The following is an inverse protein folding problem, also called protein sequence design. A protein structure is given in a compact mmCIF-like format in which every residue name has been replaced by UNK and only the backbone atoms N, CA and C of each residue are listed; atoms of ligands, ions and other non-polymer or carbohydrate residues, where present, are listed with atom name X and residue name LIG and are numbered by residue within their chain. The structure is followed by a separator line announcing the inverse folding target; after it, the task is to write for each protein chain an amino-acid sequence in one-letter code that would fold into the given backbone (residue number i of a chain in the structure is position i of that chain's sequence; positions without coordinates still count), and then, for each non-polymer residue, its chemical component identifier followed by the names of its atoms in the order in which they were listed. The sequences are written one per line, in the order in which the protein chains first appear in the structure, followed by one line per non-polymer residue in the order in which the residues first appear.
data_IF_665409229811
#
_entry.id   IF_665409229811
#
_cell.length_a   1.000
_cell.length_b   1.000
_cell.length_c   1.000
_cell.angle_alpha   90.00
_cell.angle_beta   90.00
_cell.angle_gamma   90.00
#
_symmetry.space_group_name_H-M   'P 1'
#
loop_
_entity.id
_entity.type
_entity.pdbx_description
1 polymer ?
#
# COMPACT_ATOMS: atom_id res chain seq x y z
N UNK A 1 -14.22 -5.33 0.28
CA UNK A 1 -13.75 -4.83 -0.85
C UNK A 1 -13.43 -3.32 -0.30
N UNK A 2 -13.03 -2.21 -1.65
CA UNK A 2 -12.55 -1.29 -1.38
C UNK A 2 -13.12 -0.67 -2.04
N UNK A 3 -13.13 -0.65 -3.49
CA UNK A 3 -14.06 -0.38 -4.18
C UNK A 3 -14.97 -1.74 -5.71
N UNK A 4 -14.99 -1.38 -6.96
CA UNK A 4 -15.42 -2.54 -7.63
C UNK A 4 -15.44 -1.82 -9.47
N UNK A 5 -14.69 -0.48 -9.33
CA UNK A 5 -13.85 -0.45 -10.97
C UNK A 5 -12.48 0.24 -10.72
N UNK A 6 -11.72 0.13 -11.27
CA UNK A 6 -10.39 0.55 -11.29
C UNK A 6 -10.18 2.15 -11.53
N UNK A 7 -11.45 2.72 -12.24
CA UNK A 7 -11.20 4.12 -12.30
C UNK A 7 -12.01 5.41 -11.01
N UNK A 8 -12.51 4.07 -10.03
CA UNK A 8 -13.07 4.55 -8.63
C UNK A 8 -11.44 4.67 -8.25
N UNK A 9 -10.00 4.27 -7.90
CA UNK A 9 -9.36 4.43 -7.16
C UNK A 9 -8.25 5.48 -7.94
N UNK A 10 -8.34 4.56 -9.25
CA UNK A 10 -7.14 5.26 -10.66
C UNK A 10 -7.79 6.50 -11.17
N UNK A 11 -8.28 7.79 -10.24
CA UNK A 11 -9.34 8.40 -10.81
C UNK A 11 -8.64 9.46 -12.52
N UNK A 12 -9.37 9.12 -13.35
CA UNK A 12 -8.77 9.08 -14.96
C UNK A 12 -7.98 8.95 -15.47
N UNK A 13 -7.40 7.50 -14.73
CA UNK A 13 -6.20 7.03 -14.66
C UNK A 13 -4.71 7.80 -13.75
N UNK A 14 -5.46 9.05 -13.37
CA UNK A 14 -4.36 9.59 -12.31
C UNK A 14 -4.05 9.17 -10.94
N UNK A 15 -3.22 10.25 -9.91
CA UNK A 15 -3.47 9.62 -8.70
C UNK A 15 -4.94 9.97 -7.73
N UNK A 16 -5.38 8.88 -6.79
CA UNK A 16 -6.50 9.04 -5.84
C UNK A 16 -6.33 9.94 -4.73
N UNK A 17 -6.63 10.04 -3.85
CA UNK A 17 -6.59 10.81 -2.70
C UNK A 17 -6.92 10.32 -1.30
N UNK A 18 -6.48 10.59 -0.36
CA UNK A 18 -7.46 10.22 0.93
C UNK A 18 -8.67 10.78 1.08
N UNK A 19 -9.32 10.31 2.08
CA UNK A 19 -11.09 10.59 2.06
C UNK A 19 -10.95 11.93 2.99
N UNK A 20 -12.26 12.81 2.58
CA UNK A 20 -12.17 14.08 2.80
C UNK A 20 -13.54 13.93 4.50
N UNK A 21 -13.44 15.32 5.20
CA UNK A 21 -14.13 15.20 6.05
C UNK A 21 -16.02 15.12 6.15
N UNK A 22 -16.65 13.95 6.01
CA UNK A 22 -17.94 13.67 5.43
C UNK A 22 -17.84 12.63 4.78
N UNK A 23 -16.65 12.14 3.80
CA UNK A 23 -16.58 10.89 3.06
C UNK A 23 -17.55 9.72 3.85
N UNK A 24 -18.21 8.67 2.98
CA UNK A 24 -18.58 7.56 3.92
C UNK A 24 -17.33 6.61 3.66
N UNK A 25 -16.70 6.71 2.72
CA UNK A 25 -15.68 5.85 2.51
C UNK A 25 -14.05 6.23 2.33
N UNK A 26 -12.96 5.45 1.98
CA UNK A 26 -11.92 6.21 1.21
C UNK A 26 -11.53 5.30 -0.09
N UNK A 27 -12.58 4.96 -0.77
CA UNK A 27 -12.74 4.23 -2.24
C UNK A 27 -11.02 4.45 -3.09
N UNK A 28 -10.18 5.76 -3.01
CA UNK A 28 -8.88 5.96 -3.61
C UNK A 28 -7.69 5.56 -3.11
N UNK A 29 -8.10 5.42 -1.68
CA UNK A 29 -6.70 5.03 -0.60
C UNK A 29 -7.35 3.89 0.42
N UNK A 30 -6.35 2.92 -0.13
CA UNK A 30 -6.16 1.60 0.73
C UNK A 30 -5.54 1.65 2.03
N UNK A 31 -5.91 0.46 3.13
CA UNK A 31 -4.81 0.58 4.73
C UNK A 31 -3.80 -1.00 4.37
N UNK A 32 -3.80 -0.96 4.54
CA UNK A 32 -2.16 -2.16 4.51
C UNK A 32 -2.00 -2.40 6.10
N UNK A 33 -2.22 -3.69 6.66
CA UNK A 33 -2.18 -4.22 8.05
C UNK A 33 -1.55 -5.50 7.95
N UNK A 34 -0.20 -5.37 9.17
CA UNK A 34 0.53 -6.46 9.23
C UNK A 34 0.59 -6.46 11.05
N UNK A 35 1.62 -7.60 11.50
CA UNK A 35 2.09 -7.28 13.03
C UNK A 35 3.19 -7.60 12.84
N UNK A 36 4.25 -7.18 13.75
CA UNK A 36 5.64 -8.08 13.91
C UNK A 36 5.64 -9.29 13.18
N UNK A 37 7.06 -9.19 12.43
CA UNK A 37 7.54 -10.59 12.13
C UNK A 37 7.63 -11.89 12.91
N UNK A 38 7.19 -12.68 12.40
CA UNK A 38 7.14 -13.86 13.52
C UNK A 38 8.70 -15.45 12.90
N UNK A 39 9.36 -15.45 13.12
CA UNK A 39 10.24 -16.31 12.22
C UNK A 39 9.33 -17.90 12.27
N UNK A 40 8.27 -18.49 13.07
CA UNK A 40 7.49 -19.06 13.16
C UNK A 40 6.69 -19.40 11.49
N UNK A 41 6.48 -17.85 10.87
CA UNK A 41 6.19 -17.67 9.71
C UNK A 41 6.70 -17.10 8.61
N UNK A 42 8.01 -17.43 8.39
CA UNK A 42 8.78 -17.42 7.44
C UNK A 42 8.22 -17.78 6.32
N UNK A 43 7.95 -18.96 6.06
CA UNK A 43 7.36 -18.87 4.75
C UNK A 43 6.48 -17.91 4.63
N UNK A 44 5.62 -17.95 4.99
CA UNK A 44 4.39 -16.81 4.81
C UNK A 44 4.58 -15.65 4.71
N UNK A 45 5.42 -14.75 5.55
CA UNK A 45 6.15 -14.02 5.30
C UNK A 45 7.24 -13.67 3.68
N UNK A 46 7.72 -14.60 3.54
CA UNK A 46 8.35 -14.53 2.11
C UNK A 46 7.61 -15.15 1.51
N UNK A 47 6.50 -15.09 1.20
CA UNK A 47 5.29 -15.46 0.27
C UNK A 47 4.57 -14.20 0.17
N UNK A 48 3.70 -13.34 1.79
CA UNK A 48 3.01 -12.69 1.41
C UNK A 48 4.01 -11.19 1.50
N UNK A 49 5.15 -11.11 1.74
CA UNK A 49 5.74 -10.25 2.25
C UNK A 49 5.99 -9.30 3.86
N UNK A 50 4.71 -9.80 4.36
CA UNK A 50 4.41 -9.26 5.50
C UNK A 50 3.79 -10.46 6.17
N UNK A 51 3.66 -10.37 7.96
CA UNK A 51 2.28 -11.04 8.69
C UNK A 51 1.08 -10.34 8.79
N UNK A 52 0.17 -10.68 8.10
CA UNK A 52 -0.82 -10.19 7.99
C UNK A 52 -1.69 -9.81 9.56
N UNK A 53 -2.37 -8.92 9.78
CA UNK A 53 -3.32 -8.86 10.66
C UNK A 53 -4.03 -9.96 10.90
N UNK A 54 -4.42 -10.41 12.57
CA UNK A 54 -4.93 -12.26 12.05
C UNK A 54 -6.58 -12.06 11.80
N UNK A 55 -7.16 -10.67 12.48
CA UNK A 55 -8.82 -10.36 12.32
C UNK A 55 -9.11 -10.05 10.91
N UNK A 56 -7.99 -9.44 10.07
CA UNK A 56 -8.88 -8.04 9.28
C UNK A 56 -7.93 -8.74 7.85
N UNK A 57 -6.81 -9.32 8.20
CA UNK A 57 -5.82 -9.84 7.48
C UNK A 57 -4.78 -8.46 6.72
N UNK A 58 -4.59 -8.98 5.38
CA UNK A 58 -3.41 -7.80 4.86
C UNK A 58 -3.61 -6.68 4.58
N UNK A 59 -5.27 -6.17 4.27
CA UNK A 59 -5.94 -5.13 3.75
C UNK A 59 -7.47 -4.51 4.38
N UNK A 60 -7.07 -4.13 4.89
CA UNK A 60 -8.52 -3.52 5.68
C UNK A 60 -9.73 -2.91 4.08
N UNK A 61 -10.77 -3.93 4.23
CA UNK A 61 -11.23 -3.62 3.68
C UNK A 61 -13.13 -2.71 3.86
N UNK A 62 -13.40 -1.23 3.96
CA UNK A 62 -14.06 -0.24 3.96
C UNK A 62 -15.73 -0.55 3.47
N UNK A 63 -15.86 -1.52 2.96
CA UNK A 63 -16.87 -2.08 2.15
C UNK A 63 -16.79 -3.58 2.40
N UNK A 64 -18.37 -3.89 1.84
CA UNK A 64 -19.07 -5.52 1.79
C UNK A 64 -19.69 -5.77 1.31
N UNK A 65 -19.94 -6.92 0.71
CA UNK A 65 -21.24 -6.98 0.65
C UNK A 65 -22.81 -6.47 0.97
N UNK A 66 -23.61 -7.07 0.44
CA UNK A 66 -24.61 -6.56 0.95
C UNK A 66 -25.18 -7.92 2.09
N UNK A 67 -25.41 -7.48 3.01
CA UNK A 67 -25.84 -8.50 3.83
C UNK A 67 -24.62 -8.90 4.96
N UNK A 68 -23.64 -8.32 4.44
CA UNK A 68 -22.25 -8.44 5.40
C UNK A 68 -21.37 -7.40 5.98
N UNK A 69 -21.45 -7.25 7.10
CA UNK A 69 -20.94 -6.08 8.23
C UNK A 69 -19.28 -5.82 7.10
N UNK A 70 -19.45 -4.52 6.90
CA UNK A 70 -17.46 -3.67 7.22
C UNK A 70 -16.76 -4.34 8.01
N UNK A 71 -15.49 -4.78 7.22
CA UNK A 71 -14.16 -4.66 8.20
C UNK A 71 -14.05 -3.47 9.54
N UNK A 72 -14.27 -2.14 9.23
CA UNK A 72 -14.11 -1.22 9.31
C UNK A 72 -14.45 -0.05 8.48
N UNK A 73 -13.75 1.09 9.26
CA UNK A 73 -14.15 2.43 8.42
C UNK A 73 -12.48 3.20 8.73
N UNK A 74 -11.91 3.81 7.79
CA UNK A 74 -11.20 4.39 7.24
C UNK A 74 -11.21 6.29 7.35
N UNK A 75 -10.86 6.62 8.40
CA UNK A 75 -10.94 7.89 8.46
C UNK A 75 -9.29 8.62 8.66
N UNK A 76 -8.90 10.19 7.96
CA UNK A 76 -7.71 10.71 7.55
C UNK A 76 -8.44 12.09 8.33
N UNK A 77 -7.63 12.46 9.61
CA UNK A 77 -7.40 13.88 10.40
C UNK A 77 -6.67 14.50 10.15
N UNK A 78 -6.37 15.79 10.19
CA UNK A 78 -5.01 16.34 9.64
C UNK A 78 -5.11 17.58 10.56
N UNK A 79 -3.97 17.91 11.16
CA UNK A 79 -3.92 18.94 12.54
C UNK A 79 -2.20 19.48 11.57
N UNK A 80 -2.83 21.05 11.96
CA UNK A 80 -1.58 22.11 11.03
C UNK A 80 -0.24 22.24 11.84
N UNK A 81 0.96 22.00 10.72
CA UNK A 81 2.01 21.54 11.76
C UNK A 81 3.05 22.93 10.31
N UNK A 82 2.96 23.73 10.98
CA UNK A 82 4.12 24.93 10.71
C UNK A 82 5.53 24.95 10.27
N UNK A 83 6.03 24.09 9.72
CA UNK A 83 7.92 24.62 9.31
C UNK A 83 8.00 25.83 8.54
N UNK A 84 9.57 25.95 9.22
CA UNK A 84 10.14 26.61 8.71
C UNK A 84 11.22 26.38 7.67
N UNK A 85 11.45 26.78 6.42
CA UNK A 85 12.53 27.11 6.02
C UNK A 85 13.99 27.13 6.42
N UNK A 86 15.00 27.00 5.62
CA UNK A 86 16.10 27.86 5.87
C UNK A 86 16.32 28.78 6.07
N UNK A 87 15.64 29.35 5.32
CA UNK A 87 15.62 31.09 4.85
C UNK A 87 14.72 31.94 5.45
N UNK A 88 13.98 31.35 6.43
CA UNK A 88 12.80 31.63 7.36
C UNK A 88 11.65 31.74 6.71
N UNK A 89 11.48 31.23 5.67
CA UNK A 89 10.15 30.95 5.40
C UNK A 89 9.30 30.22 6.31
N UNK A 90 7.58 30.30 6.70
CA UNK A 90 6.99 29.41 7.15
C UNK A 90 6.12 29.23 5.87
N UNK A 91 5.58 27.92 6.41
CA UNK A 91 4.86 26.81 4.98
C UNK A 91 4.17 25.79 6.50
N UNK A 92 2.50 26.23 6.20
CA UNK A 92 1.64 24.90 7.04
C UNK A 92 1.92 23.46 6.50
N UNK A 93 1.53 22.77 6.63
CA UNK A 93 1.47 21.15 6.37
C UNK A 93 0.34 20.96 7.07
N UNK A 94 0.12 19.81 5.94
CA UNK A 94 -1.06 18.69 6.88
C UNK A 94 -0.29 17.99 7.58
N UNK A 95 -0.39 17.41 9.05
CA UNK A 95 0.08 16.57 9.29
C UNK A 95 -1.19 15.33 9.52
N UNK A 96 -1.24 13.64 8.96
CA UNK A 96 -2.04 13.33 8.14
C UNK A 96 -2.36 12.17 10.20
N UNK A 97 -3.32 12.35 10.37
CA UNK A 97 -3.93 11.22 11.95
C UNK A 97 -4.70 10.08 11.38
N UNK A 98 -4.13 8.74 10.75
CA UNK A 98 -5.56 7.62 10.43
C UNK A 98 -5.92 7.34 11.12
N UNK A 99 -7.32 6.72 11.17
CA UNK A 99 -8.01 6.19 12.49
C UNK A 99 -8.65 4.88 11.70
N UNK A 100 -9.12 4.04 12.60
CA UNK A 100 -9.63 3.16 11.94
C UNK A 100 -10.89 2.65 13.11
N UNK A 101 -11.98 3.09 12.64
CA UNK A 101 -13.32 3.04 13.32
C UNK A 101 -14.35 1.87 13.22
N UNK A 102 -15.49 1.40 14.16
CA UNK A 102 -16.60 0.60 13.21
C UNK A 102 -15.98 -0.67 13.20
N UNK A 103 -15.08 -1.06 14.05
CA UNK A 103 -14.09 -2.28 13.67
C UNK A 103 -15.68 -3.76 13.84
N UNK A 104 -15.76 -4.49 12.59
CA UNK A 104 -17.09 -5.39 12.61
C UNK A 104 -16.59 -6.34 13.00
N UNK A 105 -15.47 -7.20 13.48
CA UNK A 105 -15.10 -8.45 13.76
C UNK A 105 -14.26 -8.63 14.90
N UNK A 106 -14.49 -7.35 15.82
CA UNK A 106 -13.81 -7.44 17.07
C UNK A 106 -12.11 -6.72 16.77
N UNK A 107 -11.31 -6.88 18.00
CA UNK A 107 -10.54 -5.70 18.53
C UNK A 107 -9.36 -6.17 17.55
N UNK A 108 -8.26 -5.51 16.84
CA UNK A 108 -7.15 -5.34 16.50
C UNK A 108 -6.00 -6.11 17.38
N UNK A 109 -5.40 -7.11 16.42
CA UNK A 109 -4.17 -7.29 17.35
C UNK A 109 -3.42 -6.11 17.85
N UNK A 110 -2.84 -5.58 19.36
CA UNK A 110 -2.40 -4.86 19.58
C UNK A 110 -0.84 -4.11 19.06
N UNK A 111 -0.38 -4.98 18.11
CA UNK A 111 0.74 -4.22 17.84
C UNK A 111 0.49 -4.59 16.06
N UNK A 112 -0.62 -4.02 15.89
CA UNK A 112 -1.12 -3.78 14.83
C UNK A 112 -0.11 -2.81 13.51
N UNK A 113 0.94 -3.01 13.03
CA UNK A 113 0.95 -2.09 11.94
C UNK A 113 0.17 -1.67 10.77
N UNK A 114 0.12 -0.31 10.41
CA UNK A 114 -0.45 0.18 9.43
C UNK A 114 0.11 1.05 8.58
N UNK A 115 -0.35 1.05 7.30
CA UNK A 115 0.29 1.47 5.63
C UNK A 115 -0.97 1.85 4.87
N UNK A 116 -1.00 3.51 4.97
CA UNK A 116 -2.02 3.77 4.58
C UNK A 116 -1.48 4.04 3.05
N UNK A 117 -1.98 3.62 1.61
CA UNK A 117 -1.71 3.89 1.03
C UNK A 117 -2.76 4.87 -0.61
N UNK A 118 -2.63 5.42 -1.17
CA UNK A 118 -3.11 6.54 -2.31
C UNK A 118 -2.94 5.43 -3.72
N UNK A 119 -3.88 5.27 -4.23
CA UNK A 119 -3.76 5.04 -5.82
C UNK A 119 -2.88 6.02 -7.00
N UNK A 120 -1.80 5.03 -7.16
CA UNK A 120 -0.98 5.56 -7.71
C UNK A 120 -1.55 5.76 -9.67
N UNK A 121 -0.85 6.83 -9.85
CA UNK A 121 -1.05 7.61 -11.21
C UNK A 121 -1.05 5.38 -12.45
N UNK A 122 -1.55 5.44 -13.14
CA UNK A 122 -1.57 4.04 -13.91
C UNK A 122 -0.71 4.27 -15.37
N UNK A 123 -0.09 6.04 -15.92
CA UNK A 123 0.52 6.02 -17.11
C UNK A 123 2.15 5.82 -16.45
N UNK A 124 2.45 5.54 -17.59
CA UNK A 124 3.67 4.94 -17.74
C UNK A 124 4.36 3.78 -17.28
N UNK A 125 2.89 3.09 -16.41
CA UNK A 125 3.63 1.80 -16.27
C UNK A 125 4.12 0.46 -16.93
N UNK A 126 3.63 0.42 -18.19
CA UNK A 126 4.63 -0.16 -19.52
C UNK A 126 5.94 0.27 -19.35
N UNK A 127 6.10 1.26 -19.45
CA UNK A 127 7.83 1.77 -19.44
C UNK A 127 8.35 1.15 -18.61
N UNK A 128 7.70 1.29 -17.11
CA UNK A 128 8.58 0.88 -15.89
C UNK A 128 8.68 -0.47 -16.00
N UNK A 129 7.56 -1.41 -16.49
CA UNK A 129 7.69 -2.72 -16.76
C UNK A 129 8.98 -2.95 -17.67
N UNK A 130 9.19 -2.54 -18.67
CA UNK A 130 10.15 -2.26 -20.11
C UNK A 130 11.65 -2.53 -19.26
N UNK A 131 12.20 -1.53 -18.12
CA UNK A 131 13.26 -1.69 -17.18
C UNK A 131 13.73 -2.84 -17.33
N UNK A 132 15.04 -3.40 -17.39
CA UNK A 132 15.63 -4.61 -17.05
C UNK A 132 15.79 -4.57 -15.80
N UNK A 133 15.76 -5.63 -15.18
CA UNK A 133 16.46 -5.92 -13.42
C UNK A 133 17.86 -5.30 -13.15
N UNK A 134 18.88 -5.65 -14.50
CA UNK A 134 19.94 -5.38 -14.47
C UNK A 134 20.51 -3.58 -14.42
N UNK A 135 19.80 -3.02 -14.98
CA UNK A 135 19.42 -1.32 -14.74
C UNK A 135 19.30 -0.78 -13.32
N UNK A 136 18.08 -1.55 -13.00
CA UNK A 136 17.68 -1.90 -11.71
C UNK A 136 18.91 -1.74 -10.51
N UNK A 137 19.20 -3.29 -10.69
CA UNK A 137 20.92 -3.15 -9.41
C UNK A 137 21.72 -2.68 -10.21
N UNK A 138 21.78 -1.84 -11.04
CA UNK A 138 23.19 -1.20 -11.23
C UNK A 138 22.72 0.37 -10.36
N UNK A 139 21.63 1.03 -10.40
CA UNK A 139 21.33 1.66 -9.38
C UNK A 139 21.36 1.54 -7.99
N UNK A 140 21.11 0.55 -7.36
CA UNK A 140 21.60 0.33 -5.89
C UNK A 140 22.58 0.12 -5.39
N UNK A 141 22.36 1.35 -4.14
CA UNK A 141 23.50 1.88 -3.50
C UNK A 141 23.22 1.78 -2.21
N UNK A 142 22.99 0.27 -1.50
CA UNK A 142 22.85 0.08 0.03
C UNK A 142 23.68 0.81 1.11
N UNK A 143 24.34 1.02 0.61
CA UNK A 143 25.60 1.87 1.82
C UNK A 143 25.83 2.98 1.32
N UNK A 144 24.83 3.85 0.74
CA UNK A 144 25.59 5.19 -0.04
C UNK A 144 26.88 5.34 0.06
N UNK A 145 27.84 4.74 -0.42
CA UNK A 145 29.15 5.09 -1.33
C UNK A 145 29.08 5.75 -2.76
N UNK A 146 28.83 6.80 -2.80
CA UNK A 146 28.71 8.21 -3.19
C UNK A 146 28.27 9.17 -2.58
N UNK A 147 27.85 9.66 -1.19
CA UNK A 147 27.44 9.83 -0.32
C UNK A 147 26.71 11.07 -0.50
N UNK A 148 25.65 10.80 -1.68
CA UNK A 148 24.23 11.93 -1.94
C UNK A 148 23.56 11.79 -0.38
N UNK A 149 23.19 10.88 0.25
CA UNK A 149 22.34 10.64 1.18
C UNK A 149 21.60 10.16 0.66
N UNK A 150 21.51 9.25 -0.47
CA UNK A 150 20.65 7.68 -0.63
C UNK A 150 20.97 6.70 -0.61
N UNK A 151 20.21 5.75 0.32
CA UNK A 151 20.56 4.11 0.69
C UNK A 151 19.84 3.21 -0.58
N UNK A 152 19.71 3.51 -1.54
CA UNK A 152 19.03 2.56 -2.48
C UNK A 152 18.90 0.94 -2.48
N UNK A 153 17.81 0.55 -2.00
CA UNK A 153 17.75 -0.85 -1.84
C UNK A 153 16.62 -1.44 -3.10
N UNK A 154 16.78 -2.62 -3.69
CA UNK A 154 16.11 -3.40 -4.80
C UNK A 154 14.77 -4.04 -3.46
N UNK A 155 13.74 -4.52 -3.69
CA UNK A 155 12.39 -5.02 -2.94
C UNK A 155 12.45 -6.44 -3.90
N UNK A 156 12.21 -7.25 -2.63
CA UNK A 156 12.79 -8.88 -3.19
C UNK A 156 10.97 -9.48 -2.89
N UNK A 157 10.66 -10.12 -4.11
CA UNK A 157 8.86 -10.35 -3.45
C UNK A 157 8.63 -11.22 -4.18
N UNK A 158 7.41 -12.34 -3.79
CA UNK A 158 7.57 -13.48 -4.04
C UNK A 158 6.14 -13.20 -5.47
N UNK A 159 6.65 -14.14 -6.80
CA UNK A 159 5.95 -14.43 -8.16
C UNK A 159 4.96 -15.30 -8.08
N UNK A 160 4.01 -15.27 -7.92
CA UNK A 160 2.77 -16.20 -7.88
C UNK A 160 2.64 -17.28 -9.00
N UNK A 161 3.38 -16.69 -10.41
CA UNK A 161 3.08 -17.24 -11.52
C UNK A 161 4.23 -18.30 -11.37
N UNK A 162 5.91 -18.06 -11.15
CA UNK A 162 7.08 -18.35 -10.85
C UNK A 162 7.16 -19.14 -9.74
N UNK A 163 6.45 -18.86 -9.06
CA UNK A 163 6.74 -19.38 -7.25
C UNK A 163 8.27 -19.31 -6.87
N UNK A 164 8.85 -18.09 -7.04
CA UNK A 164 10.06 -18.10 -7.11
C UNK A 164 10.07 -16.68 -6.46
N UNK A 165 11.01 -15.99 -5.58
CA UNK A 165 11.37 -14.86 -5.20
C UNK A 165 12.09 -13.77 -6.29
N UNK A 166 11.75 -12.86 -7.14
CA UNK A 166 12.03 -11.85 -8.55
C UNK A 166 11.92 -10.50 -7.44
N UNK A 167 12.34 -9.80 -8.32
CA UNK A 167 12.63 -8.33 -8.28
C UNK A 167 11.04 -7.70 -8.07
N UNK A 168 11.09 -6.84 -6.87
CA UNK A 168 9.51 -6.07 -7.15
C UNK A 168 9.56 -4.43 -8.03
N UNK A 169 8.44 -4.23 -8.58
CA UNK A 169 8.15 -3.43 -8.77
C UNK A 169 7.62 -2.10 -8.93
N UNK A 170 6.21 -2.83 -8.58
CA UNK A 170 5.24 -2.31 -8.78
C UNK A 170 4.09 -1.87 -7.29
N UNK A 171 3.49 -0.55 -7.06
CA UNK A 171 3.15 -0.14 -6.23
C UNK A 171 3.96 0.75 -4.89
N UNK A 172 3.64 1.54 -3.83
CA UNK A 172 4.46 1.65 -3.47
C UNK A 172 5.74 1.79 -2.20
N UNK A 173 5.51 0.35 -2.15
CA UNK A 173 6.66 -0.42 -1.47
C UNK A 173 7.40 -1.25 -2.56
N UNK A 174 7.30 -1.53 -3.86
CA UNK A 174 7.44 -2.73 -4.58
C UNK A 174 7.27 -3.70 -4.63
N UNK A 175 6.45 -3.97 -4.15
CA UNK A 175 5.52 -4.73 -3.66
C UNK A 175 5.03 -6.11 -4.46
N UNK A 176 4.74 -5.44 -5.96
CA UNK A 176 4.45 -7.15 -7.10
C UNK A 176 5.30 -6.96 -8.01
N UNK A 177 5.91 -7.63 -8.86
CA UNK A 177 7.36 -8.43 -9.60
C UNK A 177 6.85 -7.30 -10.66
N UNK A 178 5.26 -7.82 -11.37
CA UNK A 178 5.04 -7.38 -12.82
C UNK A 178 3.62 -6.85 -12.57
N UNK A 179 2.91 -6.46 -13.54
CA UNK A 179 1.71 -6.28 -14.08
C UNK A 179 0.95 -7.09 -13.98
N UNK A 180 0.65 -7.96 -14.69
CA UNK A 180 -0.71 -8.96 -14.11
C UNK A 180 -0.77 -9.39 -12.89
N UNK A 181 0.25 -9.81 -11.82
CA UNK A 181 0.02 -10.12 -10.50
C UNK A 181 -0.17 -8.82 -10.01
N UNK A 182 -0.34 -7.22 -10.09
CA UNK A 182 -0.57 -6.37 -9.62
C UNK A 182 -2.15 -6.22 -9.85
N UNK A 183 -2.18 -6.62 -10.64
CA UNK A 183 -4.18 -6.63 -11.78
C UNK A 183 -4.85 -7.84 -10.86
N UNK A 184 -4.02 -8.87 -10.74
CA UNK A 184 -4.61 -10.14 -9.89
C UNK A 184 -5.53 -9.88 -8.41
N UNK A 185 -3.89 -9.18 -7.93
CA UNK A 185 -3.99 -8.63 -6.76
C UNK A 185 -5.29 -7.61 -6.54
N UNK A 186 -5.24 -6.56 -7.46
CA UNK A 186 -6.24 -5.68 -7.11
C UNK A 186 -7.49 -6.00 -7.58
N UNK A 187 -7.95 -7.42 -8.14
CA UNK A 187 -8.85 -7.82 -8.45
C UNK A 187 -9.59 -8.69 -7.07
N UNK A 188 -8.54 -9.18 -6.48
CA UNK A 188 -8.85 -9.85 -5.84
C UNK A 188 -9.37 -8.79 -3.94
N UNK A 189 -8.16 -8.18 -3.68
CA UNK A 189 -8.09 -7.73 -2.36
C UNK A 189 -8.68 -6.20 -2.49
N UNK A 190 -8.80 -5.12 -3.74
CA UNK A 190 -9.53 -4.01 -3.93
C UNK A 190 -10.87 -4.22 -4.68
N UNK A 191 -11.04 -4.99 -5.58
CA UNK A 191 -12.48 -5.22 -5.93
C UNK A 191 -13.28 -6.48 -5.56
N UNK A 192 -12.72 -7.17 -5.09
CA UNK A 192 -13.35 -8.20 -4.18
C UNK A 192 -14.12 -9.09 -5.37
N UNK A 193 -13.17 -9.07 -5.95
CA UNK A 193 -13.57 -10.61 -6.83
C UNK A 193 -12.59 -11.89 -6.62
N UNK A 194 -13.64 -12.99 -6.32
CA UNK A 194 -13.08 -14.67 -6.25
C UNK A 194 -13.02 -14.93 -6.97
N UNK A 195 -11.67 -15.46 -7.31
CA UNK A 195 -11.35 -16.43 -8.07
C UNK A 195 -11.41 -17.87 -7.92
#
# INVERSE_FOLDING_TARGET
FNTNACQNCHIKDGRGHPPEAGDSNAVSMLVRLSIPDDPAYADLIRRNGVLPEPTYGGQLQDMSNPGVEPEGKVRVEYDALTVNFRDGTAVELRQPTLRITQLGYGPMHPETHISARIAPPMIGLGLLEAIADDAILANADPDDKNADGISGRPNWVWDDAQQKVVMGRFGWKAGQPNLNQQNVHAFSGDMGLTT
#
